data_IF_177146188015
#
_entry.id   IF_177146188015
#
_cell.length_a   1.000
_cell.length_b   1.000
_cell.length_c   1.000
_cell.angle_alpha   90.00
_cell.angle_beta   90.00
_cell.angle_gamma   90.00
#
_symmetry.space_group_name_H-M   'P 1'
#
loop_
_entity.id
_entity.type
_entity.pdbx_description
1 polymer ?
#
# COMPACT_ATOMS: atom_id res chain seq x y z
N UNK A 1 -18.41 -0.51 20.08
CA UNK A 1 -17.87 0.56 20.56
C UNK A 1 -17.69 1.50 19.57
N UNK A 2 -16.98 1.58 18.55
CA UNK A 2 -17.53 2.77 17.92
C UNK A 2 -18.03 3.23 16.64
N UNK A 3 -19.01 1.73 16.75
CA UNK A 3 -20.08 1.90 15.31
C UNK A 3 -21.70 2.18 16.52
N UNK A 4 -21.47 2.39 17.51
CA UNK A 4 -23.09 2.46 18.45
C UNK A 4 -22.73 4.02 18.86
N UNK A 5 -22.42 5.00 18.63
CA UNK A 5 -22.49 6.18 18.31
C UNK A 5 -23.43 6.88 17.47
N UNK A 6 -24.77 7.58 18.06
CA UNK A 6 -25.67 7.98 16.51
C UNK A 6 -24.84 8.93 16.02
N UNK A 7 -25.17 8.98 14.43
CA UNK A 7 -24.42 9.86 13.42
C UNK A 7 -23.13 9.61 13.13
N UNK A 8 -22.38 8.33 13.54
CA UNK A 8 -21.26 7.88 13.18
C UNK A 8 -21.35 7.27 11.49
N UNK A 9 -20.75 7.71 10.56
CA UNK A 9 -21.15 6.79 9.25
C UNK A 9 -20.24 6.00 9.57
N UNK A 10 -20.62 4.75 9.23
CA UNK A 10 -20.25 3.32 9.14
C UNK A 10 -19.47 3.27 7.63
N UNK A 11 -17.98 3.37 8.19
CA UNK A 11 -17.03 2.99 7.26
C UNK A 11 -17.53 2.22 6.31
N UNK A 12 -16.94 2.45 4.96
CA UNK A 12 -17.51 1.33 4.05
C UNK A 12 -16.88 0.21 3.92
N UNK A 13 -17.53 -0.66 3.33
CA UNK A 13 -16.65 -2.31 3.90
C UNK A 13 -15.58 -2.28 3.27
N UNK A 14 -14.86 -1.55 2.52
CA UNK A 14 -13.67 -1.09 1.98
C UNK A 14 -12.50 -0.79 2.92
N UNK A 15 -13.00 0.29 3.15
CA UNK A 15 -11.92 1.29 4.06
C UNK A 15 -11.79 -0.14 5.51
N UNK A 16 -12.83 -1.01 6.29
CA UNK A 16 -12.85 -1.84 6.96
C UNK A 16 -11.91 -3.23 6.98
N UNK A 17 -12.15 -3.54 5.70
CA UNK A 17 -10.95 -4.60 5.00
C UNK A 17 -9.65 -4.16 4.72
N UNK A 18 -9.44 -2.57 4.38
CA UNK A 18 -8.05 -2.16 4.62
C UNK A 18 -7.50 -1.94 5.57
N UNK A 19 -8.27 -1.38 7.05
CA UNK A 19 -7.82 -1.11 8.61
C UNK A 19 -7.58 -2.55 8.84
N UNK A 20 -8.24 -3.95 8.58
CA UNK A 20 -8.24 -5.40 9.03
C UNK A 20 -6.51 -5.78 8.41
N UNK A 21 -6.57 -5.32 7.54
CA UNK A 21 -5.41 -5.70 6.88
C UNK A 21 -3.94 -5.22 7.21
N UNK A 22 -4.05 -4.15 7.30
CA UNK A 22 -3.32 -2.75 7.84
C UNK A 22 -3.05 -3.37 9.27
N UNK A 23 -3.95 -3.80 10.14
CA UNK A 23 -3.56 -4.18 11.84
C UNK A 23 -2.98 -5.83 11.82
N UNK A 24 -3.31 -6.84 11.03
CA UNK A 24 -3.16 -7.82 11.20
C UNK A 24 -1.11 -8.06 10.81
N UNK A 25 -1.26 -7.51 9.76
CA UNK A 25 0.05 -7.15 9.22
C UNK A 25 0.79 -6.22 10.23
N UNK A 26 0.43 -4.78 10.48
CA UNK A 26 1.13 -4.75 12.29
C UNK A 26 1.62 -5.46 13.27
N UNK A 27 0.52 -5.96 13.49
CA UNK A 27 0.86 -7.20 14.72
C UNK A 27 2.02 -8.28 14.50
N UNK A 28 2.00 -8.56 13.50
CA UNK A 28 2.76 -9.97 12.29
C UNK A 28 4.19 -9.25 12.53
N UNK A 29 4.23 -7.95 12.76
CA UNK A 29 5.68 -7.36 12.54
C UNK A 29 6.11 -6.48 14.23
N UNK A 30 5.24 -7.23 14.73
CA UNK A 30 5.36 -6.35 15.97
C UNK A 30 5.27 -5.03 16.54
N UNK A 31 4.06 -4.53 15.30
CA UNK A 31 3.79 -2.78 15.43
C UNK A 31 5.18 -2.38 14.61
N UNK A 32 5.91 -0.96 15.52
CA UNK A 32 6.76 -0.75 15.20
C UNK A 32 7.85 -0.59 15.91
N UNK A 33 8.28 -1.90 16.53
CA UNK A 33 9.57 -2.63 16.94
C UNK A 33 10.85 -2.31 15.78
N UNK A 34 11.71 -2.25 16.46
CA UNK A 34 12.62 -1.52 15.70
C UNK A 34 13.03 -0.07 15.50
N UNK A 35 13.79 0.12 14.23
CA UNK A 35 14.04 1.47 13.97
C UNK A 35 12.80 2.53 13.14
N UNK A 36 12.38 3.62 13.11
CA UNK A 36 11.88 4.29 12.75
C UNK A 36 11.64 4.74 10.70
N UNK A 37 13.30 3.80 10.30
CA UNK A 37 13.12 3.44 9.01
C UNK A 37 13.12 2.31 8.31
N UNK A 38 12.94 0.93 9.21
CA UNK A 38 12.26 0.27 9.48
C UNK A 38 10.75 -0.36 9.09
N UNK A 39 10.33 1.05 10.36
CA UNK A 39 8.88 0.97 10.00
C UNK A 39 7.96 1.81 9.16
N UNK A 40 9.05 2.78 8.72
CA UNK A 40 8.63 3.51 6.95
C UNK A 40 8.81 2.48 5.75
N UNK A 41 9.80 1.66 6.11
CA UNK A 41 9.96 0.74 4.67
C UNK A 41 8.96 -0.04 4.78
N UNK A 42 8.75 -0.25 6.28
CA UNK A 42 7.26 -1.87 5.59
C UNK A 42 5.99 -1.12 5.69
N UNK A 43 5.49 0.48 6.04
CA UNK A 43 4.66 0.99 6.09
C UNK A 43 4.59 1.07 4.20
N UNK A 44 5.64 1.58 3.72
CA UNK A 44 5.61 1.88 2.03
C UNK A 44 5.41 0.38 1.40
N UNK A 45 5.98 -0.85 1.83
CA UNK A 45 5.99 -2.14 1.33
C UNK A 45 4.45 -2.26 1.41
N UNK A 46 3.82 -2.40 2.28
CA UNK A 46 2.29 -2.27 2.54
C UNK A 46 1.54 -1.46 1.50
N UNK A 47 1.55 -0.27 1.13
CA UNK A 47 1.19 0.15 0.94
C UNK A 47 1.13 0.42 -0.78
N UNK A 48 2.60 -0.29 -1.02
CA UNK A 48 2.88 -1.05 -2.03
C UNK A 48 1.84 -2.23 -2.99
N UNK A 49 1.60 -3.25 -2.17
CA UNK A 49 1.25 -4.32 -2.14
C UNK A 49 -0.65 -4.03 -1.91
N UNK A 50 -1.34 -3.47 -1.12
CA UNK A 50 -2.46 -2.99 -1.15
C UNK A 50 -2.70 -2.25 -2.79
N UNK A 51 -1.96 -1.20 -3.11
CA UNK A 51 -2.39 -0.83 -4.49
C UNK A 51 -2.44 -1.22 -5.62
N UNK A 52 -1.49 -2.33 -5.87
CA UNK A 52 -0.68 -3.18 -6.55
C UNK A 52 -1.32 -4.28 -6.96
N UNK A 53 -2.05 -5.31 -5.48
CA UNK A 53 -2.61 -6.81 -5.88
C UNK A 53 -3.72 -6.50 -6.67
N UNK A 54 -3.64 -7.62 -7.65
CA UNK A 54 -5.24 -8.18 -8.27
C UNK A 54 -6.07 -8.54 -7.65
N UNK A 55 -7.61 -7.83 -8.00
CA UNK A 55 -8.33 -7.98 -7.56
C UNK A 55 -9.31 -9.60 -7.69
N UNK A 56 -9.46 -9.91 -6.72
CA UNK A 56 -10.21 -11.74 -6.85
C UNK A 56 -11.19 -11.45 -8.07
N UNK A 57 -10.77 -12.90 -8.55
CA UNK A 57 -11.73 -13.47 -9.72
C UNK A 57 -13.50 -12.64 -9.72
N UNK A 58 -13.80 -12.62 -8.41
CA UNK A 58 -15.29 -12.34 -8.28
C UNK A 58 -15.56 -11.21 -8.43
N UNK A 59 -14.62 -10.20 -8.37
CA UNK A 59 -14.57 -8.89 -9.26
C UNK A 59 -14.48 -8.41 -10.24
N UNK A 60 -13.03 -8.93 -10.88
CA UNK A 60 -13.15 -9.50 -12.19
C UNK A 60 -14.27 -10.00 -13.04
N UNK A 61 -14.78 -11.01 -12.85
CA UNK A 61 -16.07 -11.47 -13.11
C UNK A 61 -17.55 -11.05 -12.90
N UNK A 62 -17.19 -9.76 -12.11
CA UNK A 62 -18.84 -8.79 -12.26
C UNK A 62 -18.11 -7.77 -13.14
N UNK A 63 -17.56 -7.45 -13.85
CA UNK A 63 -17.47 -6.58 -15.11
C UNK A 63 -16.54 -5.07 -14.53
N UNK A 64 -15.50 -5.61 -13.77
CA UNK A 64 -14.90 -4.90 -13.02
C UNK A 64 -13.70 -4.74 -14.42
N UNK A 65 -13.77 -3.08 -14.73
CA UNK A 65 -12.27 -2.82 -15.69
C UNK A 65 -11.20 -2.82 -15.22
N UNK A 66 -11.31 -2.81 -14.17
CA UNK A 66 -9.45 -2.55 -13.29
C UNK A 66 -9.41 -3.81 -12.40
N UNK A 67 -8.07 -3.76 -12.58
CA UNK A 67 -7.73 -5.15 -12.12
C UNK A 67 -6.68 -4.84 -10.83
N UNK A 68 -6.63 -3.43 -10.44
CA UNK A 68 -6.24 -3.25 -9.00
C UNK A 68 -6.79 -1.71 -8.43
N UNK A 69 -6.38 -1.77 -7.13
CA UNK A 69 -6.99 -0.27 -7.08
C UNK A 69 -6.24 1.21 -7.85
N UNK A 70 -4.75 0.32 -7.40
CA UNK A 70 -4.31 1.51 -8.47
C UNK A 70 -5.06 2.16 -9.59
N UNK A 71 -4.96 0.59 -10.53
CA UNK A 71 -6.08 1.22 -11.99
C UNK A 71 -6.82 2.22 -11.68
N UNK A 72 -8.07 1.28 -10.90
CA UNK A 72 -9.06 1.81 -10.89
C UNK A 72 -9.33 3.71 -9.82
N UNK A 73 -8.00 3.70 -8.81
CA UNK A 73 -8.14 5.21 -8.55
C UNK A 73 -7.54 5.75 -9.65
N UNK A 74 -6.53 4.94 -10.65
CA UNK A 74 -5.56 6.10 -11.67
C UNK A 74 -6.10 6.44 -12.84
N UNK A 75 -6.94 5.40 -13.71
CA UNK A 75 -7.52 5.12 -14.45
C UNK A 75 -6.28 4.70 -15.84
N UNK A 76 -5.28 4.10 -15.19
CA UNK A 76 -4.49 3.44 -15.80
C UNK A 76 -3.43 2.40 -15.20
N UNK A 77 -2.60 1.99 -15.90
CA UNK A 77 -1.48 0.75 -15.69
C UNK A 77 -0.22 0.80 -16.69
N UNK A 78 0.49 0.55 -15.67
CA UNK A 78 1.91 0.58 -16.53
C UNK A 78 1.86 -0.89 -17.88
N UNK A 79 1.58 -1.88 -17.27
CA UNK A 79 1.98 -3.31 -17.53
C UNK A 79 0.93 -4.04 -17.40
N UNK A 80 0.25 -4.82 -17.95
CA UNK A 80 -0.77 -5.86 -17.82
C UNK A 80 -0.39 -6.71 -16.49
N UNK A 81 0.84 -6.98 -16.26
CA UNK A 81 1.23 -8.16 -15.18
C UNK A 81 0.85 -7.27 -14.13
N UNK A 82 0.32 -7.47 -13.27
CA UNK A 82 0.66 -6.70 -11.77
C UNK A 82 1.74 -6.70 -11.08
N UNK A 83 2.53 -7.58 -10.69
CA UNK A 83 4.16 -7.47 -10.35
C UNK A 83 4.69 -6.35 -11.29
N UNK A 84 4.53 -6.30 -12.34
CA UNK A 84 5.65 -5.68 -13.54
C UNK A 84 5.17 -4.27 -12.63
N UNK A 85 3.97 -3.77 -12.12
CA UNK A 85 3.55 -2.55 -11.79
C UNK A 85 3.76 -2.34 -10.56
N UNK A 86 3.85 -3.33 -9.68
CA UNK A 86 4.77 -3.22 -7.95
C UNK A 86 5.81 -2.96 -8.18
N UNK A 87 6.64 -3.44 -9.42
CA UNK A 87 8.29 -3.45 -9.24
C UNK A 87 8.74 -1.93 -9.57
N UNK A 88 7.58 -1.70 -10.98
CA UNK A 88 8.66 -0.26 -11.33
C UNK A 88 7.85 0.84 -10.12
N UNK A 89 6.80 0.59 -9.50
CA UNK A 89 6.28 1.60 -8.20
C UNK A 89 7.73 1.71 -7.19
N UNK A 90 8.08 0.44 -7.00
CA UNK A 90 8.79 0.19 -5.91
C UNK A 90 10.40 0.47 -6.23
N UNK A 91 10.71 0.63 -7.59
CA UNK A 91 12.05 0.66 -8.29
C UNK A 91 12.83 2.33 -7.67
N UNK A 92 11.12 3.53 -7.66
CA UNK A 92 11.48 4.87 -7.11
C UNK A 92 11.97 5.19 -9.00
N UNK A 93 11.80 4.50 -9.88
CA UNK A 93 12.32 4.83 -11.18
C UNK A 93 13.89 4.91 -11.14
N UNK A 94 14.14 4.34 -10.37
CA UNK A 94 15.92 4.15 -10.17
C UNK A 94 16.36 5.62 -9.39
N UNK A 95 15.85 6.32 -8.28
CA UNK A 95 16.03 7.51 -7.37
C UNK A 95 16.98 6.65 -6.86
N UNK A 96 18.43 7.25 -6.49
CA UNK A 96 19.26 6.74 -5.51
C UNK A 96 19.64 8.31 -4.64
N UNK A 97 19.17 7.97 -3.77
CA UNK A 97 19.52 9.51 -2.90
C UNK A 97 21.23 9.39 -3.15
N UNK A 98 21.83 10.67 -3.40
CA UNK A 98 22.99 11.16 -3.95
C UNK A 98 23.58 11.39 -2.07
N UNK A 99 24.57 10.33 -1.47
CA UNK A 99 24.67 10.71 -0.35
C UNK A 99 24.59 12.17 -0.55
N UNK A 100 24.82 12.62 1.06
CA UNK A 100 25.85 14.69 0.86
C UNK A 100 26.68 14.02 0.72
N UNK A 101 27.76 15.21 0.17
CA UNK A 101 28.99 15.05 0.80
C UNK A 101 29.73 15.28 1.74
N UNK A 102 30.31 14.02 2.15
CA UNK A 102 30.82 14.20 3.26
C UNK A 102 31.92 15.04 3.90
N UNK A 103 31.28 16.01 4.06
CA UNK A 103 31.91 17.62 4.67
C UNK A 103 33.06 16.86 5.94
N UNK A 104 34.28 17.16 5.12
CA UNK A 104 35.68 16.48 6.30
C UNK A 104 35.81 17.32 7.17
N UNK A 105 35.34 16.92 8.41
CA UNK A 105 35.94 17.77 9.79
C UNK A 105 37.11 18.05 9.68
N UNK A 106 37.70 19.38 9.54
CA UNK A 106 39.01 19.80 9.78
C UNK A 106 39.26 20.20 11.22
#
# INVERSE_FOLDING_TARGET
MAYEMPGCYRTSNQIDRLMNYQDRILDDMQYFHGTIEAARLQMRAHALLWNFHPYGRRKLDGGSDFRSPFEALNGFSFNINWLHNLLLAGSLNGYRTVSPPCYKSG
#
